data_IF_989705947910
#
_entry.id   IF_989705947910
#
_cell.length_a   1.000
_cell.length_b   1.000
_cell.length_c   1.000
_cell.angle_alpha   90.00
_cell.angle_beta   90.00
_cell.angle_gamma   90.00
#
_symmetry.space_group_name_H-M   'P 1'
#
loop_
_entity.id
_entity.type
_entity.pdbx_description
1 polymer ?
#
# COMPACT_ATOMS: atom_id res chain seq x y z
N UNK A 1 -9.58 -5.64 -6.88
CA UNK A 1 -9.41 -3.92 -7.32
C UNK A 1 -9.18 -4.41 -8.96
N UNK A 2 -10.33 -3.72 -9.48
CA UNK A 2 -10.09 -3.50 -10.89
C UNK A 2 -9.42 -2.24 -11.12
N UNK A 3 -8.49 -2.06 -11.84
CA UNK A 3 -7.78 -1.04 -12.62
C UNK A 3 -7.37 -1.40 -14.08
N UNK A 4 -7.34 -0.08 -14.81
CA UNK A 4 -7.26 0.18 -16.26
C UNK A 4 -5.98 0.84 -16.08
N UNK A 5 -4.66 -0.10 -16.86
CA UNK A 5 -3.09 0.43 -16.49
C UNK A 5 -3.09 0.64 -17.71
N UNK A 6 -2.19 1.58 -18.51
CA UNK A 6 -1.49 1.53 -19.71
C UNK A 6 -0.35 0.40 -20.12
N UNK A 7 -0.61 -0.08 -21.10
CA UNK A 7 0.66 -1.14 -21.21
C UNK A 7 1.98 -0.42 -20.96
N UNK A 8 2.35 0.90 -21.36
CA UNK A 8 3.73 1.63 -20.67
C UNK A 8 4.08 1.54 -19.57
N UNK A 9 3.08 1.34 -18.41
CA UNK A 9 3.17 1.53 -17.27
C UNK A 9 3.18 -0.42 -16.37
N UNK A 10 4.64 -0.54 -15.74
CA UNK A 10 4.84 -1.68 -14.85
C UNK A 10 3.65 -1.65 -14.26
N UNK A 11 2.56 -2.97 -14.05
CA UNK A 11 1.71 -3.39 -12.70
C UNK A 11 2.27 -3.14 -11.37
N UNK A 12 3.53 -3.58 -11.50
CA UNK A 12 4.68 -3.38 -10.05
C UNK A 12 4.73 -2.26 -9.55
N UNK A 13 4.59 -1.30 -10.59
CA UNK A 13 5.16 0.11 -9.84
C UNK A 13 3.61 0.60 -9.44
N UNK A 14 2.52 0.39 -10.12
CA UNK A 14 1.52 1.15 -9.44
C UNK A 14 1.00 0.04 -8.24
N UNK A 15 1.15 -1.25 -8.02
CA UNK A 15 1.01 -1.79 -6.96
C UNK A 15 1.71 -1.27 -5.81
N UNK A 16 3.40 -1.27 -6.17
CA UNK A 16 3.80 -0.99 -5.40
C UNK A 16 3.62 0.58 -4.45
N UNK A 17 3.00 1.73 -5.28
CA UNK A 17 3.28 3.34 -4.82
C UNK A 17 1.08 3.13 -4.18
N UNK A 18 0.36 2.23 -5.09
CA UNK A 18 -1.21 1.90 -3.95
C UNK A 18 -0.58 1.08 -2.78
N UNK A 19 -0.12 0.23 -2.23
CA UNK A 19 0.25 -0.47 -1.03
C UNK A 19 1.05 0.58 -0.04
N UNK A 20 2.25 1.00 -0.49
CA UNK A 20 2.75 2.10 -0.19
C UNK A 20 2.01 3.42 0.57
N UNK A 21 1.16 3.74 -0.11
CA UNK A 21 0.50 5.12 -0.46
C UNK A 21 -0.79 4.78 0.68
N UNK A 22 -1.61 3.98 0.55
CA UNK A 22 -2.60 3.51 1.40
C UNK A 22 -1.77 2.94 3.11
N UNK A 23 -0.91 2.56 3.20
CA UNK A 23 -0.35 2.37 4.02
C UNK A 23 -0.25 3.33 5.28
N UNK A 24 0.52 4.30 4.54
CA UNK A 24 0.68 5.86 5.38
C UNK A 24 -0.49 6.39 5.05
N UNK A 25 -1.40 6.45 4.64
CA UNK A 25 -2.75 7.17 4.92
C UNK A 25 -3.48 6.39 6.25
N UNK A 26 -3.40 4.95 5.99
CA UNK A 26 -3.96 3.83 7.34
C UNK A 26 -3.25 4.59 8.83
N UNK A 27 -1.56 4.31 8.93
CA UNK A 27 -1.14 5.20 9.91
C UNK A 27 -1.65 6.69 10.31
N UNK A 28 -1.80 7.79 8.98
CA UNK A 28 -2.15 8.85 9.50
C UNK A 28 -3.31 9.01 10.63
N UNK A 29 -3.89 8.28 9.92
CA UNK A 29 -5.60 8.46 9.82
C UNK A 29 -6.10 7.62 11.45
N UNK A 30 -5.57 6.20 11.87
CA UNK A 30 -5.93 5.37 12.72
C UNK A 30 -4.18 5.40 13.49
N UNK A 31 -3.85 6.05 14.51
CA UNK A 31 -2.72 6.10 15.71
C UNK A 31 -2.74 4.98 15.99
N UNK A 32 -3.62 4.23 16.71
CA UNK A 32 -4.14 3.13 17.32
C UNK A 32 -3.37 1.94 16.09
N UNK A 33 -3.38 2.15 15.14
CA UNK A 33 -3.10 0.96 14.28
C UNK A 33 -1.12 0.57 14.50
N UNK A 34 -0.35 1.60 14.60
CA UNK A 34 0.98 2.02 15.03
C UNK A 34 1.64 1.01 15.67
N UNK A 35 0.37 0.66 16.82
CA UNK A 35 1.12 -0.55 18.27
C UNK A 35 0.90 -2.09 17.50
N UNK A 36 -0.01 -1.95 16.57
CA UNK A 36 -0.41 -3.45 15.79
C UNK A 36 0.74 -3.97 14.80
N UNK A 37 0.76 -2.94 14.37
CA UNK A 37 1.58 -3.41 13.49
C UNK A 37 2.96 -1.90 13.01
N UNK A 38 3.80 -2.17 14.04
CA UNK A 38 4.80 -1.30 14.41
C UNK A 38 6.13 -1.08 13.33
N UNK A 39 6.34 -2.21 12.66
CA UNK A 39 7.23 -2.23 10.96
C UNK A 39 6.64 -1.51 9.97
N UNK A 40 5.55 -0.51 10.14
CA UNK A 40 5.10 -0.25 8.72
C UNK A 40 4.16 -1.16 7.54
N UNK A 41 4.57 -2.31 8.35
CA UNK A 41 4.05 -3.47 7.00
C UNK A 41 2.57 -3.63 7.17
N UNK A 42 1.78 -2.76 6.68
CA UNK A 42 -0.03 -3.31 6.88
C UNK A 42 0.02 -4.17 5.80
N UNK A 43 0.60 -4.58 4.64
CA UNK A 43 0.13 -5.33 3.36
C UNK A 43 1.03 -6.77 3.90
N UNK A 44 0.85 -7.93 3.38
CA UNK A 44 1.67 -8.97 3.29
C UNK A 44 2.63 -8.35 1.88
N UNK A 45 3.28 -9.10 1.83
CA UNK A 45 4.32 -9.31 0.64
C UNK A 45 4.05 -10.04 -0.92
N UNK A 46 4.78 -9.40 -1.89
CA UNK A 46 4.30 -9.76 -3.28
C UNK A 46 2.89 -8.56 -3.61
N UNK A 47 2.21 -8.55 -4.36
CA UNK A 47 1.09 -8.17 -5.34
C UNK A 47 0.36 -8.82 -5.94
#
# INVERSE_FOLDING_TARGET
>A
MLVEIPPKVAVSSIMGYLKGKSSLMTYKKYSELRYKYRNREFWCRGY
#
